data_IF_580755180218
#
_entry.id   IF_580755180218
#
_cell.length_a   1.000
_cell.length_b   1.000
_cell.length_c   1.000
_cell.angle_alpha   90.00
_cell.angle_beta   90.00
_cell.angle_gamma   90.00
#
_symmetry.space_group_name_H-M   'P 1'
#
loop_
_entity.id
_entity.type
_entity.pdbx_description
1 polymer ?
#
# COMPACT_ATOMS: atom_id res chain seq x y z
N UNK A 1 -28.48 -51.72 38.53
CA UNK A 1 -28.90 -50.73 38.37
C UNK A 1 -27.62 -49.50 37.65
N UNK A 2 -26.21 -49.73 37.54
CA UNK A 2 -25.47 -49.02 36.85
C UNK A 2 -25.50 -49.12 35.35
N UNK A 3 -26.11 -50.02 34.61
CA UNK A 3 -26.38 -49.47 32.90
C UNK A 3 -27.17 -48.88 32.73
N UNK A 4 -28.03 -47.79 32.99
CA UNK A 4 -28.29 -46.56 32.58
C UNK A 4 -27.69 -45.44 32.88
N UNK A 5 -26.88 -45.59 33.71
CA UNK A 5 -25.82 -43.98 33.87
C UNK A 5 -24.74 -44.24 32.71
N UNK A 6 -24.35 -45.39 32.13
CA UNK A 6 -23.15 -45.09 30.55
C UNK A 6 -24.36 -44.21 29.47
N UNK A 7 -24.87 -44.71 29.21
CA UNK A 7 -25.61 -44.21 27.85
C UNK A 7 -26.46 -42.32 27.96
N UNK A 8 -26.64 -42.37 29.83
CA UNK A 8 -26.81 -40.99 29.97
C UNK A 8 -25.43 -40.12 29.85
N UNK A 9 -24.45 -40.39 30.01
CA UNK A 9 -23.00 -40.02 30.43
C UNK A 9 -22.36 -39.99 29.00
N UNK A 10 -22.92 -40.83 28.08
CA UNK A 10 -22.50 -40.08 26.82
C UNK A 10 -23.49 -39.94 25.70
N UNK A 11 -24.51 -39.38 26.20
CA UNK A 11 -25.20 -38.49 25.41
C UNK A 11 -24.74 -37.29 25.94
N UNK A 12 -24.60 -36.82 27.31
CA UNK A 12 -24.39 -35.60 27.71
C UNK A 12 -22.82 -34.81 27.22
N UNK A 13 -21.87 -36.15 27.18
CA UNK A 13 -20.17 -35.98 26.39
C UNK A 13 -20.43 -35.52 25.07
N UNK A 14 -21.41 -36.17 24.42
CA UNK A 14 -21.94 -35.81 22.99
C UNK A 14 -22.32 -34.65 22.49
N UNK A 15 -23.30 -33.94 23.60
CA UNK A 15 -23.84 -32.80 23.24
C UNK A 15 -22.62 -31.63 23.93
N UNK A 16 -22.26 -31.81 24.74
CA UNK A 16 -20.70 -31.00 25.03
C UNK A 16 -19.69 -31.09 24.16
N UNK A 17 -19.35 -32.38 23.10
CA UNK A 17 -18.53 -31.89 22.26
C UNK A 17 -18.96 -31.31 20.94
N UNK A 18 -20.40 -31.52 20.98
CA UNK A 18 -21.24 -31.15 19.98
C UNK A 18 -21.39 -29.53 19.93
N UNK A 19 -21.14 -29.00 21.41
CA UNK A 19 -21.25 -27.47 21.33
C UNK A 19 -19.86 -26.91 21.54
N UNK A 20 -19.09 -27.37 22.10
CA UNK A 20 -17.34 -27.23 21.26
C UNK A 20 -17.19 -27.20 19.81
N UNK A 21 -17.61 -27.92 19.11
CA UNK A 21 -17.71 -27.93 18.16
C UNK A 21 -18.06 -26.88 17.32
N UNK A 22 -18.97 -26.21 17.85
CA UNK A 22 -19.96 -24.73 17.42
C UNK A 22 -19.39 -23.90 18.12
N UNK A 23 -18.57 -23.57 18.56
CA UNK A 23 -17.89 -22.28 18.95
C UNK A 23 -17.11 -22.23 17.84
N UNK A 24 -17.10 -21.18 17.11
CA UNK A 24 -15.99 -20.78 16.14
C UNK A 24 -15.07 -20.12 16.62
N UNK A 25 -13.87 -21.49 16.34
CA UNK A 25 -12.63 -20.40 17.24
C UNK A 25 -12.70 -18.95 16.02
N UNK A 26 -12.30 -17.94 16.66
CA UNK A 26 -12.17 -16.53 15.72
C UNK A 26 -11.03 -16.94 15.16
N UNK A 27 -10.72 -16.59 13.74
CA UNK A 27 -9.76 -16.92 13.01
C UNK A 27 -9.23 -15.31 12.74
N UNK A 28 -8.09 -15.02 13.36
CA UNK A 28 -7.46 -13.46 12.95
C UNK A 28 -7.45 -12.93 11.52
N UNK A 29 -8.38 -12.65 11.45
CA UNK A 29 -8.58 -12.20 9.82
C UNK A 29 -7.42 -11.06 9.70
N UNK A 30 -6.32 -11.30 8.87
CA UNK A 30 -5.32 -9.90 8.72
C UNK A 30 -5.18 -9.86 7.09
N UNK A 31 -5.53 -8.71 6.64
CA UNK A 31 -6.25 -8.09 5.02
C UNK A 31 -4.67 -7.62 5.55
N UNK A 32 -3.93 -8.13 4.05
CA UNK A 32 -2.78 -6.94 3.66
C UNK A 32 -3.12 -6.01 2.61
N UNK A 33 -3.10 -4.76 3.03
CA UNK A 33 -3.47 -3.39 1.88
C UNK A 33 -2.43 -3.55 0.85
N UNK A 34 -3.42 -3.93 -0.64
CA UNK A 34 -2.54 -4.06 -1.53
C UNK A 34 -2.25 -2.40 -2.13
N UNK A 35 -1.20 -2.00 -2.70
CA UNK A 35 -0.82 -0.68 -3.41
C UNK A 35 -1.54 -0.39 -4.60
N UNK A 36 -2.89 -0.67 -4.90
CA UNK A 36 -3.60 -0.29 -6.22
C UNK A 36 -4.74 0.75 -6.41
N UNK A 37 -3.67 2.13 -5.82
CA UNK A 37 -4.23 3.00 -5.83
C UNK A 37 -3.50 4.32 -6.24
N UNK A 38 -3.85 5.25 -7.24
CA UNK A 38 -3.02 6.46 -7.75
C UNK A 38 -1.87 6.57 -6.95
N UNK A 39 -1.61 6.80 -5.66
CA UNK A 39 -0.80 7.19 -5.38
C UNK A 39 0.41 5.96 -4.63
N UNK A 40 -0.10 4.90 -5.60
CA UNK A 40 1.30 4.15 -5.82
C UNK A 40 1.81 4.73 -6.94
N UNK A 41 1.25 4.69 -7.95
CA UNK A 41 1.68 5.54 -9.13
C UNK A 41 2.65 5.78 -8.89
N UNK A 42 2.62 7.28 -8.07
CA UNK A 42 3.46 8.08 -7.79
C UNK A 42 4.95 7.52 -6.96
N UNK A 43 4.59 6.88 -6.24
CA UNK A 43 6.17 6.06 -5.51
C UNK A 43 6.33 5.06 -6.34
N UNK A 44 5.96 4.62 -7.62
CA UNK A 44 6.59 4.11 -8.13
C UNK A 44 6.97 4.51 -9.61
N UNK A 45 7.02 5.90 -9.55
CA UNK A 45 7.54 7.34 -10.49
C UNK A 45 8.81 7.95 -9.88
N UNK A 46 8.70 8.20 -8.34
CA UNK A 46 9.77 8.41 -7.71
C UNK A 46 10.91 6.97 -7.71
N UNK A 47 10.66 6.17 -7.56
CA UNK A 47 11.41 4.93 -7.87
C UNK A 47 11.99 4.61 -8.72
N UNK A 48 11.49 4.73 -10.06
CA UNK A 48 11.83 4.77 -10.94
C UNK A 48 13.33 6.18 -11.11
N UNK A 49 12.47 7.45 -10.92
CA UNK A 49 13.72 8.73 -11.26
C UNK A 49 14.68 7.95 -10.91
N UNK A 50 14.79 7.68 -9.46
CA UNK A 50 15.74 7.96 -8.54
C UNK A 50 16.89 6.65 -9.33
N UNK A 51 15.98 5.07 -9.85
CA UNK A 51 17.27 4.86 -10.50
C UNK A 51 18.03 4.96 -12.05
N UNK A 52 16.24 5.42 -12.82
CA UNK A 52 16.87 5.74 -13.83
C UNK A 52 18.02 6.88 -14.30
N UNK A 53 18.22 8.34 -12.95
CA UNK A 53 19.16 9.23 -12.71
C UNK A 53 20.16 9.36 -13.55
N UNK A 54 20.75 7.89 -12.75
CA UNK A 54 22.33 7.42 -13.58
C UNK A 54 22.33 7.06 -15.48
N UNK A 55 21.46 6.50 -15.62
CA UNK A 55 21.31 5.66 -16.96
C UNK A 55 20.57 6.98 -18.08
N UNK A 56 19.43 7.83 -17.50
CA UNK A 56 19.04 8.76 -18.20
C UNK A 56 19.91 9.53 -18.85
N UNK A 57 21.00 10.62 -18.58
CA UNK A 57 22.16 10.62 -19.48
C UNK A 57 22.68 9.54 -20.46
N UNK A 58 22.50 8.07 -19.97
CA UNK A 58 23.97 7.73 -21.21
C UNK A 58 23.13 6.60 -21.90
N UNK A 59 21.75 6.40 -22.27
CA UNK A 59 21.00 5.82 -22.92
C UNK A 59 20.20 6.42 -23.83
N UNK A 60 20.09 7.99 -23.61
CA UNK A 60 19.13 8.70 -23.95
C UNK A 60 19.69 10.22 -24.19
N UNK A 61 20.74 10.43 -24.83
CA UNK A 61 21.39 11.40 -25.51
C UNK A 61 19.82 12.19 -26.27
N UNK A 62 19.67 13.55 -25.14
CA UNK A 62 18.64 14.15 -24.95
C UNK A 62 18.55 14.71 -26.76
N UNK A 63 17.87 15.10 -27.68
CA UNK A 63 17.79 16.43 -28.74
C UNK A 63 17.87 17.15 -27.69
N UNK A 64 19.29 18.61 -28.20
CA UNK A 64 19.40 19.29 -27.30
C UNK A 64 18.36 20.76 -28.36
N UNK A 65 17.36 20.50 -27.26
CA UNK A 65 16.17 21.13 -27.47
C UNK A 65 16.61 22.51 -26.82
N UNK A 66 17.31 23.20 -25.94
CA UNK A 66 17.15 24.15 -25.14
C UNK A 66 16.66 23.83 -23.56
N UNK A 67 17.70 24.32 -22.66
CA UNK A 67 16.69 24.07 -21.38
C UNK A 67 15.51 24.64 -21.12
N UNK A 68 15.34 25.60 -21.80
CA UNK A 68 14.16 26.22 -21.84
C UNK A 68 12.70 25.75 -22.22
N UNK A 69 12.58 24.68 -23.32
CA UNK A 69 11.85 24.15 -23.66
C UNK A 69 10.76 23.04 -22.74
N UNK A 70 12.21 21.67 -22.05
CA UNK A 70 11.33 20.96 -21.49
C UNK A 70 12.33 20.91 -20.26
N UNK A 71 13.08 21.95 -19.76
CA UNK A 71 14.10 21.24 -18.78
C UNK A 71 13.47 21.72 -17.65
N UNK A 72 14.36 21.34 -16.19
CA UNK A 72 13.48 21.80 -14.88
C UNK A 72 14.21 23.24 -14.79
N UNK A 73 13.29 24.25 -14.69
CA UNK A 73 13.81 25.42 -14.42
C UNK A 73 14.31 25.52 -12.57
N UNK A 74 15.29 25.77 -12.70
CA UNK A 74 15.47 26.35 -10.68
C UNK A 74 14.53 27.54 -10.60
N UNK A 75 13.96 26.70 -9.43
CA UNK A 75 12.76 27.60 -8.76
C UNK A 75 13.22 28.85 -8.33
N UNK A 76 14.02 29.10 -7.93
CA UNK A 76 15.11 30.84 -7.94
C UNK A 76 14.71 31.53 -9.50
N UNK A 77 14.81 31.06 -10.43
CA UNK A 77 14.62 31.81 -11.69
C UNK A 77 13.23 31.98 -12.09
N UNK A 78 12.16 31.12 -11.72
CA UNK A 78 11.15 31.22 -11.45
C UNK A 78 10.34 31.97 -10.72
N UNK A 79 11.29 32.36 -9.19
CA UNK A 79 10.44 33.52 -8.26
C UNK A 79 11.42 35.22 -8.87
N UNK A 80 12.39 34.75 -9.41
CA UNK A 80 13.17 36.20 -10.09
C UNK A 80 12.03 36.76 -11.08
N UNK A 81 11.72 35.33 -12.03
CA UNK A 81 10.77 36.02 -13.28
C UNK A 81 9.79 36.79 -12.99
N UNK A 82 8.86 36.32 -11.86
CA UNK A 82 7.68 36.55 -11.42
C UNK A 82 7.16 36.91 -9.55
N UNK A 83 7.59 37.63 -9.25
CA UNK A 83 7.20 38.10 -8.18
C UNK A 83 6.33 38.71 -7.86
N UNK A 84 5.40 38.68 -8.24
CA UNK A 84 4.21 38.94 -7.71
C UNK A 84 3.65 38.09 -7.01
N UNK A 85 3.36 36.59 -6.92
CA UNK A 85 3.20 35.47 -6.47
C UNK A 85 3.51 35.57 -4.88
N UNK A 86 3.90 36.15 -4.65
CA UNK A 86 4.82 35.99 -3.12
C UNK A 86 4.14 37.30 -2.17
N UNK A 87 3.28 38.19 -3.58
CA UNK A 87 2.92 39.05 -2.14
C UNK A 87 1.23 38.53 -1.79
N UNK A 88 1.30 39.34 -0.53
CA UNK A 88 -0.20 38.96 -0.18
C UNK A 88 -1.18 40.18 -0.72
N UNK A 89 -2.31 39.58 -0.90
CA UNK A 89 -3.69 40.58 -1.73
C UNK A 89 -4.02 40.64 -0.33
#
# INVERSE_FOLDING_TARGET
MCLLKLPVVLIVLLVALHHLKATPIESNQVEKRKCNTATCATQRLANFLIRSSNNLGAILSPTNVGSNTYGKRSTIDILNREPLNYLPF
#
